data_IF_542534667667
#
_entry.id   IF_542534667667
#
_cell.length_a   1.000
_cell.length_b   1.000
_cell.length_c   1.000
_cell.angle_alpha   90.00
_cell.angle_beta   90.00
_cell.angle_gamma   90.00
#
_symmetry.space_group_name_H-M   'P 1'
#
loop_
_entity.id
_entity.type
_entity.pdbx_description
1 polymer ?
#
# COMPACT_ATOMS: atom_id res chain seq x y z
N UNK A 1 7.18 0.94 0.86
CA UNK A 1 7.65 1.91 0.74
C UNK A 1 8.09 2.59 -0.77
N UNK A 2 7.62 3.86 -1.23
CA UNK A 2 7.33 4.31 -2.04
C UNK A 2 8.61 4.47 -2.70
N UNK A 3 8.96 3.97 -4.06
CA UNK A 3 10.12 3.84 -4.80
C UNK A 3 10.31 4.99 -5.29
N UNK A 4 10.98 5.53 -5.78
CA UNK A 4 11.38 6.67 -7.08
C UNK A 4 10.50 6.47 -8.31
N UNK A 5 10.69 4.76 -8.98
CA UNK A 5 10.49 4.47 -9.79
C UNK A 5 8.83 4.16 -9.58
N UNK A 6 8.50 3.96 -8.69
CA UNK A 6 6.50 3.92 -8.45
C UNK A 6 6.23 5.48 -8.45
N UNK A 7 7.03 6.27 -8.14
CA UNK A 7 6.65 7.70 -8.59
C UNK A 7 6.54 8.19 -9.53
N UNK A 8 7.51 7.86 -10.24
CA UNK A 8 7.64 8.10 -11.85
C UNK A 8 6.53 7.27 -12.86
N UNK A 9 6.37 5.85 -12.38
CA UNK A 9 5.59 5.36 -13.12
C UNK A 9 3.96 6.00 -13.11
N UNK A 10 3.78 5.87 -11.78
CA UNK A 10 2.44 7.22 -11.01
C UNK A 10 2.06 8.42 -11.95
N UNK A 11 3.57 8.86 -12.45
CA UNK A 11 2.97 10.13 -13.36
C UNK A 11 2.95 9.48 -14.48
N UNK A 12 3.88 9.08 -15.02
CA UNK A 12 4.02 8.47 -16.64
C UNK A 12 3.92 6.59 -16.28
N UNK A 13 2.75 6.60 -16.69
CA UNK A 13 2.68 5.20 -17.05
C UNK A 13 3.53 4.13 -17.87
N UNK A 14 4.36 4.89 -18.71
CA UNK A 14 4.78 4.22 -20.25
C UNK A 14 6.36 4.86 -19.57
N UNK A 15 6.61 5.34 -18.73
CA UNK A 15 7.80 5.95 -18.85
C UNK A 15 9.03 4.80 -19.20
N UNK A 16 10.08 4.45 -19.52
CA UNK A 16 11.30 4.20 -19.61
C UNK A 16 12.52 4.18 -18.91
N UNK A 17 12.52 4.16 -17.94
CA UNK A 17 13.43 4.98 -16.86
C UNK A 17 14.30 3.36 -16.21
N UNK A 18 15.89 3.64 -16.26
CA UNK A 18 16.46 3.27 -15.18
C UNK A 18 17.04 3.96 -14.12
N UNK A 19 16.31 3.35 -12.57
CA UNK A 19 16.92 4.31 -11.20
C UNK A 19 18.00 3.65 -10.73
N UNK A 20 18.58 4.03 -10.55
CA UNK A 20 19.92 3.72 -9.52
C UNK A 20 19.46 3.84 -7.98
N UNK A 21 20.13 2.74 -7.23
CA UNK A 21 20.07 2.76 -6.23
C UNK A 21 18.50 3.83 -5.11
N UNK A 22 17.39 4.07 -6.11
CA UNK A 22 15.90 4.66 -5.79
C UNK A 22 16.42 6.35 -5.44
N UNK A 23 17.36 6.94 -6.10
CA UNK A 23 18.09 7.83 -5.90
C UNK A 23 17.59 8.62 -7.39
N UNK A 24 16.42 10.33 -6.54
CA UNK A 24 16.19 10.76 -7.75
C UNK A 24 17.11 11.50 -8.45
N UNK A 25 18.52 11.68 -8.31
CA UNK A 25 19.64 12.48 -8.99
C UNK A 25 19.87 11.49 -9.88
N UNK A 26 19.69 9.65 -9.82
CA UNK A 26 19.99 9.03 -10.68
C UNK A 26 19.25 8.46 -11.47
N UNK A 27 19.20 9.38 -12.22
CA UNK A 27 17.99 8.76 -13.26
C UNK A 27 18.11 8.86 -14.82
N UNK A 28 17.86 7.45 -15.49
CA UNK A 28 17.99 7.66 -16.59
C UNK A 28 17.18 7.18 -17.65
N UNK A 29 16.67 8.15 -18.44
CA UNK A 29 15.40 8.18 -19.56
C UNK A 29 15.92 7.40 -21.05
N UNK A 30 14.93 6.40 -21.26
CA UNK A 30 15.54 5.33 -22.33
C UNK A 30 14.16 5.81 -23.01
N UNK A 31 14.45 5.68 -24.49
CA UNK A 31 13.54 5.76 -25.73
C UNK A 31 12.75 6.96 -25.91
N UNK A 32 12.99 8.00 -25.39
CA UNK A 32 12.65 9.73 -25.81
C UNK A 32 11.23 9.96 -24.58
N UNK A 33 11.60 8.82 -23.74
CA UNK A 33 10.84 9.29 -22.25
C UNK A 33 10.91 10.99 -21.95
N UNK A 34 9.63 11.44 -21.94
CA UNK A 34 10.03 12.76 -21.43
C UNK A 34 10.45 13.06 -19.50
N UNK A 35 11.45 13.76 -19.69
CA UNK A 35 11.86 14.03 -18.28
C UNK A 35 11.31 14.23 -17.28
N UNK A 36 10.58 13.78 -16.24
CA UNK A 36 9.83 14.33 -15.07
C UNK A 36 10.78 14.58 -14.29
N UNK A 37 10.16 16.18 -13.73
CA UNK A 37 11.54 16.91 -12.52
C UNK A 37 11.31 16.41 -11.44
N UNK A 38 12.88 16.36 -10.85
CA UNK A 38 12.73 15.76 -9.34
C UNK A 38 11.91 16.19 -8.53
N UNK A 39 11.40 17.26 -8.70
CA UNK A 39 10.45 17.65 -7.56
C UNK A 39 9.12 17.43 -7.44
N UNK A 40 8.79 16.91 -8.94
CA UNK A 40 7.28 16.50 -8.89
C UNK A 40 7.63 14.83 -8.39
N UNK A 41 8.56 14.09 -8.93
CA UNK A 41 8.54 12.91 -8.63
C UNK A 41 9.03 12.91 -7.27
N UNK A 42 9.56 13.38 -6.19
CA UNK A 42 9.45 13.59 -4.46
C UNK A 42 8.13 13.83 -4.37
N UNK A 43 7.61 14.81 -4.70
CA UNK A 43 5.91 15.00 -4.67
C UNK A 43 4.92 13.87 -4.61
N UNK A 44 5.25 13.42 -5.60
CA UNK A 44 4.45 11.85 -5.92
C UNK A 44 4.59 10.67 -5.01
N UNK A 45 6.24 10.51 -4.33
CA UNK A 45 6.63 9.57 -3.99
C UNK A 45 6.39 9.95 -2.47
N UNK A 46 6.28 11.24 -1.53
CA UNK A 46 5.69 11.30 -0.43
C UNK A 46 4.20 10.98 -0.32
N UNK A 47 3.19 11.63 -1.79
CA UNK A 47 2.11 11.07 -1.83
C UNK A 47 1.57 9.81 -1.62
N UNK A 48 2.28 8.89 -2.36
CA UNK A 48 2.57 7.15 -2.44
C UNK A 48 2.62 6.72 -1.05
N UNK A 49 3.43 7.34 -0.22
CA UNK A 49 4.37 6.60 1.16
C UNK A 49 3.71 7.37 2.20
N UNK A 50 2.47 8.39 2.11
CA UNK A 50 1.17 9.26 2.93
C UNK A 50 0.13 8.28 2.93
N UNK A 51 -0.02 7.28 1.69
CA UNK A 51 -1.48 6.77 1.49
C UNK A 51 -0.85 5.52 1.77
N UNK A 52 0.36 5.01 1.38
CA UNK A 52 0.73 3.52 2.14
C UNK A 52 0.56 3.48 3.58
N UNK A 53 0.58 4.88 4.29
CA UNK A 53 0.76 4.76 5.85
C UNK A 53 -0.25 4.86 6.41
N UNK A 54 -1.11 5.40 5.52
CA UNK A 54 -2.31 5.72 6.14
C UNK A 54 -3.49 4.27 5.82
N UNK A 55 -3.45 3.53 4.63
CA UNK A 55 -3.66 2.34 5.00
C UNK A 55 -3.19 1.19 5.42
N UNK A 56 -2.27 1.55 6.74
CA UNK A 56 -1.56 0.30 7.14
C UNK A 56 -2.53 -0.80 8.28
N UNK A 57 -3.62 0.09 8.38
CA UNK A 57 -4.41 -0.94 9.09
C UNK A 57 -5.01 -1.56 8.69
N UNK A 58 -4.97 -1.52 7.21
CA UNK A 58 -5.66 -2.56 6.44
C UNK A 58 -4.98 -3.77 5.91
N UNK A 59 -3.44 -3.31 5.93
CA UNK A 59 -2.46 -4.72 6.14
C UNK A 59 -1.97 -5.42 7.29
N UNK A 60 -2.34 -4.68 8.38
CA UNK A 60 -2.42 -5.26 9.92
C UNK A 60 -3.77 -5.83 10.29
N UNK A 61 -4.77 -5.34 9.86
CA UNK A 61 -6.03 -6.52 9.92
C UNK A 61 -5.84 -7.63 9.02
N UNK A 62 -5.51 -7.54 7.90
CA UNK A 62 -5.33 -8.83 6.65
C UNK A 62 -4.47 -10.13 7.51
N UNK A 63 -3.09 -9.83 8.24
CA UNK A 63 -2.68 -10.16 8.78
C UNK A 63 -3.05 -11.44 9.93
N UNK A 64 -4.36 -10.44 10.34
CA UNK A 64 -4.79 -10.45 12.02
C UNK A 64 -6.59 -11.57 11.60
N UNK A 65 -6.69 -11.26 10.52
CA UNK A 65 -7.99 -11.51 10.20
C UNK A 65 -8.29 -13.11 10.36
N UNK A 66 -9.11 -13.95 11.18
CA UNK A 66 -9.62 -15.19 11.06
C UNK A 66 -9.63 -15.32 9.43
N UNK A 67 -9.10 -16.65 9.19
CA UNK A 67 -9.59 -17.16 8.24
C UNK A 67 -10.89 -17.40 7.59
N UNK A 68 -11.41 -17.75 6.67
CA UNK A 68 -13.01 -17.42 6.35
C UNK A 68 -13.20 -18.57 6.81
N UNK A 69 -12.82 -20.28 6.73
CA UNK A 69 -13.12 -21.27 7.30
C UNK A 69 -13.40 -21.00 8.95
N UNK A 70 -12.22 -20.38 9.86
CA UNK A 70 -12.53 -20.16 10.73
C UNK A 70 -13.77 -18.69 11.60
N UNK A 71 -13.80 -17.92 10.81
CA UNK A 71 -15.06 -16.92 10.49
C UNK A 71 -16.74 -18.16 10.45
N UNK A 72 -16.68 -18.94 9.39
CA UNK A 72 -17.98 -19.65 9.14
C UNK A 72 -17.99 -20.97 10.63
N UNK A 73 -17.18 -21.56 11.39
CA UNK A 73 -17.52 -22.10 12.30
C UNK A 73 -17.57 -20.93 13.34
N UNK A 74 -16.92 -20.20 13.06
CA UNK A 74 -17.36 -19.18 14.58
C UNK A 74 -18.90 -18.49 14.56
N UNK A 75 -19.35 -18.51 13.37
CA UNK A 75 -20.66 -17.81 13.37
C UNK A 75 -21.51 -19.34 13.35
N UNK A 76 -21.15 -20.61 13.29
CA UNK A 76 -21.97 -21.63 13.51
C UNK A 76 -21.78 -21.91 14.67
N UNK A 77 -21.02 -22.51 15.68
CA UNK A 77 -21.05 -22.15 17.03
C UNK A 77 -21.06 -21.06 18.04
N UNK A 78 -21.07 -19.85 17.97
CA UNK A 78 -20.67 -19.11 18.22
C UNK A 78 -22.18 -17.45 18.03
N UNK A 79 -22.56 -17.78 17.25
CA UNK A 79 -23.60 -16.89 16.30
C UNK A 79 -22.89 -16.04 15.57
N UNK A 80 -24.00 -14.74 15.30
CA UNK A 80 -23.13 -14.09 14.51
C UNK A 80 -22.58 -12.55 15.64
N UNK A 81 -23.46 -12.62 16.73
CA UNK A 81 -22.70 -11.87 17.86
C UNK A 81 -21.51 -12.38 18.18
N UNK A 82 -21.35 -13.52 18.18
CA UNK A 82 -19.82 -13.87 19.01
C UNK A 82 -18.84 -13.70 17.97
N UNK A 83 -18.84 -13.73 16.58
CA UNK A 83 -18.17 -13.37 15.33
C UNK A 83 -17.99 -12.26 15.68
N UNK A 84 -18.77 -11.20 15.46
CA UNK A 84 -18.50 -9.63 15.73
C UNK A 84 -18.07 -9.37 16.25
N UNK A 85 -17.88 -9.82 17.72
CA UNK A 85 -16.63 -9.74 19.07
C UNK A 85 -15.22 -10.23 18.17
N UNK A 86 -14.85 -11.55 18.03
CA UNK A 86 -13.83 -11.60 17.05
C UNK A 86 -13.59 -10.68 16.07
N UNK A 87 -13.99 -10.24 15.15
CA UNK A 87 -13.79 -9.35 14.05
C UNK A 87 -13.36 -7.53 14.88
N UNK A 88 -14.45 -7.81 15.86
CA UNK A 88 -14.31 -6.40 16.37
C UNK A 88 -12.69 -6.22 17.52
N UNK A 89 -12.34 -7.49 18.13
CA UNK A 89 -11.33 -6.79 18.85
C UNK A 89 -9.96 -7.05 17.46
N UNK A 90 -9.81 -7.56 16.37
CA UNK A 90 -8.68 -7.12 15.38
C UNK A 90 -8.98 -5.86 14.46
N UNK A 91 -10.38 -5.50 14.42
CA UNK A 91 -10.25 -3.52 14.25
C UNK A 91 -10.43 -2.32 15.23
N UNK A 92 -10.65 -3.26 16.57
CA UNK A 92 -10.11 -2.10 17.51
C UNK A 92 -8.37 -1.78 17.71
N UNK A 93 -7.81 -3.10 17.67
CA UNK A 93 -6.05 -3.12 17.83
C UNK A 93 -6.05 -2.39 16.48
N UNK A 94 -6.40 -2.41 15.51
CA UNK A 94 -6.27 -1.29 14.08
C UNK A 94 -7.23 -0.71 13.79
N UNK A 95 -7.40 0.39 14.48
CA UNK A 95 -8.29 1.63 13.43
C UNK A 95 -8.12 2.52 12.45
N UNK A 96 -9.39 2.29 12.03
CA UNK A 96 -9.41 3.29 10.70
C UNK A 96 -8.93 4.80 10.71
#
# INVERSE_FOLDING_TARGET
MATVLDAILKINPNAEVTVNGNDVDNIIWHNGTEVISKSDIQTKQTELQTEYNNNKYQRDRAAEYPSIVDQLDDIYHNGIDGWKTTIKAVKDKYPK
#
